data_IF_696278684439
#
_entry.id   IF_696278684439
#
_cell.length_a   1.000
_cell.length_b   1.000
_cell.length_c   1.000
_cell.angle_alpha   90.00
_cell.angle_beta   90.00
_cell.angle_gamma   90.00
#
_symmetry.space_group_name_H-M   'P 1'
#
loop_
_entity.id
_entity.type
_entity.pdbx_description
1 polymer ?
#
# COMPACT_ATOMS: atom_id res chain seq x y z
N UNK A 1 -2.39 55.37 -15.47
CA UNK A 1 -1.26 54.20 -15.21
C UNK A 1 -2.44 52.97 -14.73
N UNK A 2 -3.01 52.10 -15.52
CA UNK A 2 -3.07 51.15 -15.14
C UNK A 2 -2.15 49.81 -15.61
N UNK A 3 -1.70 49.46 -14.40
CA UNK A 3 -0.61 48.18 -14.87
C UNK A 3 -1.18 47.25 -15.33
N UNK A 4 -0.68 46.33 -16.15
CA UNK A 4 -1.34 45.60 -16.92
C UNK A 4 -0.96 44.42 -16.14
N UNK A 5 -1.99 43.69 -15.63
CA UNK A 5 -1.04 42.34 -15.38
C UNK A 5 -1.04 41.29 -16.30
N UNK A 6 0.37 41.48 -15.82
CA UNK A 6 0.97 39.91 -16.60
C UNK A 6 0.71 38.61 -16.64
N UNK A 7 0.52 38.36 -17.75
CA UNK A 7 -0.22 36.33 -17.96
C UNK A 7 0.58 35.76 -16.72
N UNK A 8 1.72 35.62 -16.33
CA UNK A 8 2.40 34.96 -15.24
C UNK A 8 1.51 35.67 -13.51
N UNK A 9 1.35 36.62 -13.62
CA UNK A 9 0.55 37.04 -12.16
C UNK A 9 -1.01 36.50 -12.36
N UNK A 10 -1.31 36.56 -13.01
CA UNK A 10 -2.47 36.29 -13.07
C UNK A 10 -3.08 34.47 -13.17
N UNK A 11 -1.70 34.25 -13.56
CA UNK A 11 -1.90 33.02 -13.17
C UNK A 11 -1.57 32.17 -11.68
N UNK A 12 -0.27 32.81 -11.48
CA UNK A 12 0.03 32.68 -9.68
C UNK A 12 -1.43 32.47 -8.83
N UNK A 13 -1.98 33.95 -9.27
CA UNK A 13 -3.16 34.83 -8.47
C UNK A 13 -4.22 32.88 -8.82
N UNK A 14 -4.31 33.24 -10.06
CA UNK A 14 -5.38 32.40 -10.32
C UNK A 14 -5.26 30.27 -9.13
N UNK A 15 -4.17 29.94 -9.53
CA UNK A 15 -3.64 29.01 -8.44
C UNK A 15 -3.66 29.20 -7.00
N UNK A 16 -3.38 30.31 -6.67
CA UNK A 16 -3.32 30.89 -5.06
C UNK A 16 -4.76 30.62 -5.02
N UNK A 17 -5.89 31.27 -5.67
CA UNK A 17 -6.97 31.11 -5.52
C UNK A 17 -7.62 29.85 -5.35
N UNK A 18 -7.20 28.55 -6.81
CA UNK A 18 -8.08 27.46 -6.65
C UNK A 18 -7.33 26.47 -5.25
N UNK A 19 -5.90 26.79 -4.94
CA UNK A 19 -5.34 26.55 -3.64
C UNK A 19 -5.92 26.51 -2.32
N UNK A 20 -6.63 27.97 -2.25
CA UNK A 20 -7.77 28.09 -0.83
C UNK A 20 -9.04 27.72 -1.00
N UNK A 21 -9.73 27.41 -2.43
CA UNK A 21 -10.87 27.09 -2.98
C UNK A 21 -10.29 25.26 -2.00
N UNK A 22 -10.00 24.63 -2.81
CA UNK A 22 -9.48 23.43 -2.20
C UNK A 22 -9.71 22.95 -0.77
N UNK A 23 -8.06 23.73 -0.18
CA UNK A 23 -8.14 23.88 1.48
C UNK A 23 -9.72 24.13 2.27
N UNK A 24 -10.56 24.79 1.61
CA UNK A 24 -11.68 25.65 2.05
C UNK A 24 -13.15 24.37 2.57
N UNK A 25 -12.71 23.95 1.02
CA UNK A 25 -13.28 22.11 0.53
C UNK A 25 -13.01 20.92 1.66
N UNK A 26 -11.58 20.96 1.92
CA UNK A 26 -11.10 19.75 2.66
C UNK A 26 -11.09 20.20 4.38
N UNK A 27 -11.05 21.42 4.56
CA UNK A 27 -11.75 21.56 6.03
C UNK A 27 -12.95 21.41 6.28
N UNK A 28 -13.65 21.76 5.50
CA UNK A 28 -15.08 21.50 5.31
C UNK A 28 -15.35 20.06 5.63
N UNK A 29 -15.05 19.16 4.88
CA UNK A 29 -15.10 17.46 4.68
C UNK A 29 -14.58 17.17 5.95
N UNK A 30 -13.65 17.62 6.43
CA UNK A 30 -13.22 16.59 7.94
C UNK A 30 -13.79 16.89 8.37
N UNK A 31 -14.57 18.33 8.95
CA UNK A 31 -15.54 18.83 9.93
C UNK A 31 -16.55 18.18 10.08
N UNK A 32 -17.32 17.80 8.56
CA UNK A 32 -18.64 17.10 8.82
C UNK A 32 -18.22 15.39 8.91
N UNK A 33 -17.16 15.08 8.88
CA UNK A 33 -16.76 14.05 8.91
C UNK A 33 -16.78 13.41 10.03
N UNK A 34 -16.34 14.65 11.33
CA UNK A 34 -15.49 14.44 12.79
C UNK A 34 -17.33 14.20 13.13
N UNK A 35 -18.24 15.03 12.88
CA UNK A 35 -19.58 14.91 13.14
C UNK A 35 -20.09 13.72 12.53
N UNK A 36 -19.71 13.49 11.71
CA UNK A 36 -20.36 12.39 11.22
C UNK A 36 -20.22 11.02 12.19
N UNK A 37 -19.03 10.70 12.07
CA UNK A 37 -18.31 10.04 13.36
C UNK A 37 -19.02 9.95 14.82
N UNK A 38 -18.97 11.37 15.46
CA UNK A 38 -19.61 11.71 16.67
C UNK A 38 -20.80 11.14 16.82
N UNK A 39 -22.18 11.99 15.64
CA UNK A 39 -22.80 10.93 15.82
C UNK A 39 -23.59 9.38 15.74
N UNK A 40 -22.65 8.74 15.11
CA UNK A 40 -22.68 7.23 14.75
C UNK A 40 -21.98 6.75 16.28
N UNK A 41 -21.07 7.44 16.36
CA UNK A 41 -20.53 6.96 18.38
C UNK A 41 -21.72 7.00 19.42
N UNK A 42 -22.23 8.30 19.05
CA UNK A 42 -23.53 8.26 19.99
C UNK A 42 -25.12 7.63 19.91
N UNK A 43 -25.22 7.02 18.89
CA UNK A 43 -26.34 6.43 18.49
C UNK A 43 -25.76 4.94 18.57
N UNK A 44 -24.58 4.71 19.11
CA UNK A 44 -23.75 3.56 19.09
C UNK A 44 -23.44 3.41 20.59
N UNK A 45 -23.90 4.23 21.33
CA UNK A 45 -23.25 4.42 22.88
C UNK A 45 -24.86 4.38 23.27
N UNK A 46 -26.16 4.66 22.72
CA UNK A 46 -27.41 5.08 23.41
C UNK A 46 -27.91 3.35 23.34
N UNK A 47 -27.59 2.56 21.45
CA UNK A 47 -28.56 1.73 21.38
C UNK A 47 -27.91 0.11 22.77
N UNK A 48 -26.36 0.49 23.11
CA UNK A 48 -25.79 -0.49 23.83
C UNK A 48 -26.22 0.28 24.97
N UNK A 49 -26.50 1.44 25.62
CA UNK A 49 -26.97 1.65 27.21
C UNK A 49 -28.42 1.14 27.34
N UNK A 50 -29.12 0.84 26.01
CA UNK A 50 -30.64 0.49 26.14
C UNK A 50 -30.80 -1.03 26.11
N UNK A 51 -29.58 -1.49 25.25
CA UNK A 51 -29.43 -3.01 25.59
C UNK A 51 -29.05 -3.91 26.74
N UNK A 52 -28.43 -2.90 28.13
CA UNK A 52 -27.79 -3.46 28.89
C UNK A 52 -29.50 -3.37 30.32
N UNK A 53 -30.97 -3.22 29.71
CA UNK A 53 -32.03 -2.93 30.74
C UNK A 53 -32.69 -4.07 30.17
N UNK A 54 -32.31 -5.42 28.63
CA UNK A 54 -33.14 -5.90 28.79
C UNK A 54 -34.33 -6.11 27.91
N UNK A 55 -34.14 -4.52 27.51
CA UNK A 55 -35.75 -4.08 26.77
C UNK A 55 -35.35 -3.62 25.01
N UNK A 56 -34.45 -4.29 24.60
CA UNK A 56 -34.26 -3.46 23.33
C UNK A 56 -33.04 -4.93 22.89
N UNK A 57 -34.18 -5.43 21.94
CA UNK A 57 -33.52 -6.28 21.01
C UNK A 57 -33.82 -6.34 19.79
N UNK A 58 -33.50 -7.18 18.88
CA UNK A 58 -33.77 -7.10 17.20
C UNK A 58 -34.75 -6.20 16.90
N UNK A 59 -35.38 -6.87 17.13
CA UNK A 59 -37.21 -6.12 16.62
C UNK A 59 -37.03 -4.67 16.80
N UNK A 60 -36.40 -4.03 18.26
CA UNK A 60 -36.56 -2.80 18.25
C UNK A 60 -35.72 -2.04 17.54
N UNK A 61 -34.22 -2.38 17.25
CA UNK A 61 -33.31 -1.50 16.70
C UNK A 61 -34.32 -1.66 14.77
N UNK A 62 -34.93 -3.19 14.31
CA UNK A 62 -35.14 -2.85 13.24
C UNK A 62 -36.72 -1.82 12.97
N UNK A 63 -37.18 -1.29 14.22
CA UNK A 63 -37.90 -0.80 14.13
C UNK A 63 -37.90 0.75 14.29
N UNK A 64 -36.79 0.74 14.92
CA UNK A 64 -36.02 2.33 15.03
C UNK A 64 -35.34 2.63 13.65
N UNK A 65 -34.89 2.01 12.80
CA UNK A 65 -34.43 2.31 11.82
C UNK A 65 -35.16 2.41 11.11
N UNK A 66 -36.39 2.22 10.81
CA UNK A 66 -38.18 2.28 9.66
C UNK A 66 -38.03 3.98 10.40
N UNK A 67 -38.32 4.06 11.61
CA UNK A 67 -38.60 5.30 12.06
C UNK A 67 -37.78 6.59 11.57
N UNK A 68 -36.58 6.19 11.82
CA UNK A 68 -35.71 7.03 11.12
C UNK A 68 -35.60 7.63 9.62
N UNK A 69 -35.79 6.29 9.26
CA UNK A 69 -36.08 6.36 7.79
C UNK A 69 -37.24 7.33 7.35
N UNK A 70 -38.23 7.57 8.17
CA UNK A 70 -39.41 7.53 7.65
C UNK A 70 -39.36 9.33 8.18
N UNK A 71 -38.64 9.30 8.96
CA UNK A 71 -38.53 11.07 9.37
C UNK A 71 -37.43 11.50 8.79
N UNK A 72 -36.43 11.05 8.32
CA UNK A 72 -35.22 11.99 7.41
C UNK A 72 -35.15 10.78 6.03
N UNK A 73 -35.99 10.98 5.36
CA UNK A 73 -36.12 10.23 3.63
C UNK A 73 -34.55 10.42 3.32
N UNK A 74 -33.86 9.22 2.45
CA UNK A 74 -32.74 9.32 1.98
C UNK A 74 -31.83 9.42 2.98
N UNK A 75 -31.64 9.69 4.13
CA UNK A 75 -30.50 9.48 5.28
C UNK A 75 -29.63 7.76 4.73
N UNK A 76 -28.58 8.45 4.86
CA UNK A 76 -27.61 7.12 4.59
C UNK A 76 -26.91 6.37 6.14
N UNK A 77 -27.02 5.05 6.05
CA UNK A 77 -26.26 4.70 6.83
C UNK A 77 -26.81 4.36 8.55
N UNK A 78 -28.67 4.90 7.96
CA UNK A 78 -29.37 4.43 9.33
C UNK A 78 -30.24 3.81 8.75
N UNK A 79 -29.65 2.70 8.19
CA UNK A 79 -30.58 1.00 7.89
C UNK A 79 -30.39 0.39 9.25
N UNK A 80 -31.14 -0.57 9.31
CA UNK A 80 -31.29 -1.75 10.51
C UNK A 80 -29.53 -2.22 10.82
N UNK A 81 -28.90 -2.68 9.82
CA UNK A 81 -27.24 -2.92 9.35
C UNK A 81 -26.55 -1.96 9.96
N UNK A 82 -26.97 -0.33 9.62
CA UNK A 82 -26.14 0.35 9.79
C UNK A 82 -26.18 1.35 11.22
N UNK A 83 -27.23 0.84 12.06
CA UNK A 83 -27.53 0.80 13.37
C UNK A 83 -26.64 -0.12 14.03
N UNK A 84 -26.68 -1.56 13.63
CA UNK A 84 -25.79 -2.27 14.29
C UNK A 84 -24.51 -2.05 13.89
N UNK A 85 -24.11 -1.68 12.73
CA UNK A 85 -22.88 -0.88 12.53
C UNK A 85 -22.33 0.10 13.58
N UNK A 86 -22.94 1.08 14.03
CA UNK A 86 -22.73 2.39 15.20
C UNK A 86 -22.40 1.47 16.27
N UNK A 87 -23.50 0.56 16.63
CA UNK A 87 -23.24 -0.13 18.15
C UNK A 87 -22.18 -1.17 17.77
N UNK A 88 -21.46 -1.83 16.96
CA UNK A 88 -20.38 -2.62 17.05
C UNK A 88 -19.23 -1.44 17.14
N UNK A 89 -19.16 -0.17 16.21
CA UNK A 89 -18.54 0.95 16.26
C UNK A 89 -17.94 1.29 17.50
N UNK A 90 -19.18 1.95 18.73
CA UNK A 90 -19.07 2.29 19.92
C UNK A 90 -18.72 1.05 20.65
N UNK A 91 -18.56 -0.18 20.79
CA UNK A 91 -18.32 -1.28 21.45
C UNK A 91 -16.72 -1.87 21.30
N UNK A 92 -16.42 -1.76 19.72
CA UNK A 92 -14.91 -1.44 19.51
C UNK A 92 -13.88 -0.48 20.19
N UNK A 93 -14.27 0.33 20.39
CA UNK A 93 -14.05 1.59 20.48
C UNK A 93 -13.85 2.37 21.59
N UNK A 94 -15.04 2.49 22.50
CA UNK A 94 -14.91 2.65 23.85
C UNK A 94 -14.62 2.89 24.50
N UNK A 95 -13.13 1.40 25.06
CA UNK A 95 -12.71 1.00 25.55
C UNK A 95 -11.22 1.22 24.99
N UNK A 96 -10.98 1.79 23.98
CA UNK A 96 -9.54 1.46 23.35
C UNK A 96 -9.59 3.03 23.48
N UNK A 97 -9.04 3.82 24.53
CA UNK A 97 -8.33 5.10 24.21
C UNK A 97 -7.51 5.67 23.36
N UNK A 98 -6.73 4.48 23.17
CA UNK A 98 -5.54 5.48 21.42
C UNK A 98 -6.25 5.19 20.58
N UNK A 99 -7.27 4.35 20.69
CA UNK A 99 -7.73 4.14 18.84
C UNK A 99 -8.95 5.28 18.91
N UNK A 100 -9.77 5.37 19.62
CA UNK A 100 -10.97 6.76 19.73
C UNK A 100 -10.36 7.57 18.95
N UNK A 101 -9.49 8.32 19.26
CA UNK A 101 -9.00 10.01 18.75
C UNK A 101 -8.80 9.26 16.73
N UNK A 102 -8.13 8.80 16.82
CA UNK A 102 -7.84 8.11 14.84
C UNK A 102 -9.28 7.40 14.22
N UNK A 103 -10.25 7.29 14.42
CA UNK A 103 -11.36 6.47 14.32
C UNK A 103 -12.48 7.90 13.64
N UNK A 104 -11.61 9.23 14.60
CA UNK A 104 -12.03 10.55 13.94
C UNK A 104 -12.08 11.46 12.99
N UNK A 105 -10.28 10.73 12.63
CA UNK A 105 -9.72 11.28 10.94
C UNK A 105 -9.81 10.76 10.26
N UNK A 106 -10.53 9.72 10.04
CA UNK A 106 -11.04 9.50 9.09
C UNK A 106 -12.50 8.92 8.43
N UNK A 107 -13.20 8.57 7.11
CA UNK A 107 -14.41 8.76 7.21
C UNK A 107 -15.49 7.15 7.62
N UNK A 108 -16.33 7.66 7.64
CA UNK A 108 -17.02 6.49 8.33
C UNK A 108 -16.98 4.85 7.67
N UNK A 109 -17.09 5.13 6.29
CA UNK A 109 -16.82 3.63 5.35
C UNK A 109 -15.46 3.18 5.90
N UNK A 110 -14.26 3.71 6.00
CA UNK A 110 -13.13 3.24 6.38
C UNK A 110 -13.07 2.86 7.59
N UNK A 111 -13.86 3.45 9.07
CA UNK A 111 -13.82 3.25 10.35
C UNK A 111 -14.67 1.21 10.06
N UNK A 112 -16.24 1.10 9.23
CA UNK A 112 -16.44 0.08 9.09
C UNK A 112 -15.57 -0.78 8.65
N UNK A 113 -14.93 -1.06 7.46
CA UNK A 113 -13.81 -1.87 6.94
C UNK A 113 -12.80 -2.02 8.01
N UNK A 114 -12.16 -1.61 8.86
CA UNK A 114 -11.46 -1.69 9.73
C UNK A 114 -11.88 -2.32 10.76
N UNK A 115 -12.75 -1.87 11.07
CA UNK A 115 -13.25 -3.08 12.14
C UNK A 115 -13.96 -4.14 11.63
N UNK A 116 -14.44 -3.88 10.61
CA UNK A 116 -15.00 -5.31 10.36
C UNK A 116 -13.77 -6.39 9.55
N UNK A 117 -12.74 -6.17 8.96
CA UNK A 117 -11.69 -6.87 8.70
C UNK A 117 -10.43 -6.86 9.73
N UNK A 118 -10.19 -6.18 10.39
CA UNK A 118 -8.73 -6.17 11.76
C UNK A 118 -9.60 -7.19 12.58
N UNK A 119 -8.63 -8.03 13.34
CA UNK A 119 -9.01 -8.87 14.15
C UNK A 119 -8.50 -8.45 15.79
N UNK A 120 -7.58 -7.58 15.59
CA UNK A 120 -7.37 -6.83 16.70
C UNK A 120 -6.67 -5.53 16.48
N UNK A 121 -6.57 -4.77 17.92
CA UNK A 121 -6.29 -3.18 18.30
C UNK A 121 -4.78 -3.14 17.64
N UNK A 122 -3.90 -3.65 17.67
CA UNK A 122 -2.65 -3.27 16.94
C UNK A 122 -2.65 -3.02 15.27
N UNK A 123 -3.53 -4.18 14.89
CA UNK A 123 -3.87 -4.11 13.19
C UNK A 123 -4.90 -3.10 13.12
N UNK A 124 -5.48 -2.67 13.47
CA UNK A 124 -6.46 -1.18 13.75
C UNK A 124 -5.84 -0.14 13.64
N UNK A 125 -5.11 0.32 14.84
CA UNK A 125 -4.10 1.16 14.62
C UNK A 125 -3.33 1.30 13.41
N UNK A 126 -2.84 0.61 13.08
CA UNK A 126 -1.69 0.47 11.52
C UNK A 126 -2.98 1.08 10.70
N UNK A 127 -4.10 0.85 10.61
CA UNK A 127 -4.73 0.82 8.99
C UNK A 127 -5.37 2.07 9.22
N UNK A 128 -5.66 2.72 10.44
CA UNK A 128 -6.12 3.93 11.13
C UNK A 128 -4.97 4.71 11.13
N UNK A 129 -4.26 4.83 11.16
CA UNK A 129 -2.85 5.56 11.01
C UNK A 129 -2.46 5.02 9.42
N UNK A 130 -2.53 4.14 8.84
CA UNK A 130 -2.21 4.65 7.47
C UNK A 130 -3.22 5.10 6.65
N UNK A 131 -4.38 5.07 6.88
CA UNK A 131 -5.46 5.83 5.91
C UNK A 131 -5.49 6.77 5.68
N UNK A 132 -5.38 7.72 7.71
CA UNK A 132 -5.17 8.78 7.66
C UNK A 132 -3.86 9.68 7.53
N UNK A 133 -2.76 8.90 7.34
CA UNK A 133 -1.35 9.75 6.98
C UNK A 133 -1.38 9.64 5.64
N UNK A 134 -1.93 8.62 5.02
CA UNK A 134 -1.72 8.32 3.57
C UNK A 134 -2.57 8.83 2.21
N UNK A 135 -4.24 8.85 3.28
CA UNK A 135 -5.14 9.65 2.54
C UNK A 135 -5.59 8.61 1.89
N UNK A 136 -5.70 7.24 2.51
CA UNK A 136 -6.25 6.35 1.28
C UNK A 136 -7.32 6.45 1.26
N UNK A 137 -7.94 5.70 -0.44
CA UNK A 137 -9.52 5.66 -0.83
C UNK A 137 -9.71 4.36 -0.05
N UNK A 138 -11.15 4.53 -0.17
CA UNK A 138 -11.78 2.74 0.07
C UNK A 138 -11.21 1.50 -0.35
N UNK A 139 -11.13 1.80 -1.76
CA UNK A 139 -10.19 0.81 -2.08
C UNK A 139 -8.91 0.29 -1.91
N UNK A 140 -7.91 1.14 -1.82
CA UNK A 140 -6.65 1.46 -1.48
C UNK A 140 -6.65 0.67 -0.33
N UNK A 141 -7.33 1.39 0.73
CA UNK A 141 -7.95 0.10 2.36
C UNK A 141 -7.89 -1.26 1.80
N UNK A 142 -8.98 -1.22 1.16
CA UNK A 142 -9.93 -2.67 1.40
C UNK A 142 -8.24 -3.64 0.57
N UNK A 143 -7.86 -2.90 -0.58
CA UNK A 143 -6.99 -3.77 -1.21
C UNK A 143 -5.61 -4.09 0.40
N UNK A 144 -5.32 -3.30 0.68
CA UNK A 144 -4.21 -3.47 1.66
C UNK A 144 -4.42 -4.20 2.73
N UNK A 145 -5.25 -4.17 3.69
CA UNK A 145 -6.04 -4.99 4.16
C UNK A 145 -5.83 -6.74 3.21
N UNK A 146 -6.65 -6.57 2.27
CA UNK A 146 -6.97 -8.36 1.75
C UNK A 146 -5.04 -8.32 1.33
N UNK A 147 -4.45 -7.68 1.19
CA UNK A 147 -2.45 -8.18 0.87
C UNK A 147 -1.70 -7.95 2.08
N UNK A 148 -2.66 -8.27 3.69
CA UNK A 148 -2.48 -8.31 4.53
C UNK A 148 -0.90 -7.24 4.59
N UNK A 149 -1.18 -6.17 4.76
CA UNK A 149 -0.16 -4.91 4.50
C UNK A 149 0.50 -4.53 6.19
N UNK A 150 -0.31 -5.00 7.39
CA UNK A 150 0.29 -4.77 8.41
C UNK A 150 1.00 -6.08 8.95
N UNK A 151 0.79 -7.60 8.82
CA UNK A 151 1.58 -8.30 8.61
C UNK A 151 3.09 -8.59 7.37
N UNK A 152 2.72 -7.96 6.99
CA UNK A 152 4.07 -8.14 5.96
C UNK A 152 4.67 -6.08 6.25
N UNK A 153 4.47 -5.75 6.74
CA UNK A 153 5.32 -5.00 7.98
C UNK A 153 6.34 -4.79 8.51
N UNK A 154 5.64 -6.02 9.70
CA UNK A 154 6.20 -6.57 10.62
C UNK A 154 7.49 -7.92 10.41
N UNK A 155 7.08 -8.08 9.46
CA UNK A 155 8.13 -8.96 8.63
C UNK A 155 9.50 -8.95 7.91
N UNK A 156 8.67 -7.30 7.13
CA UNK A 156 9.75 -6.49 6.61
C UNK A 156 10.98 -6.24 7.11
N UNK A 157 12.16 -7.10 6.19
CA UNK A 157 13.81 -6.79 6.73
C UNK A 157 14.44 -5.09 6.02
N UNK A 158 14.31 -4.40 6.72
CA UNK A 158 14.82 -3.03 6.45
C UNK A 158 15.25 -2.48 7.39
N UNK A 159 16.37 -1.51 7.00
CA UNK A 159 17.16 -0.68 7.82
C UNK A 159 16.93 0.61 7.95
N UNK A 160 14.83 0.81 7.45
CA UNK A 160 14.64 2.33 6.92
C UNK A 160 15.25 3.35 8.35
N UNK A 161 14.60 2.53 9.64
CA UNK A 161 14.54 3.20 11.02
C UNK A 161 15.78 4.20 11.26
N UNK A 162 16.78 3.78 10.87
CA UNK A 162 18.23 3.99 11.27
C UNK A 162 19.31 5.09 10.02
N UNK A 163 18.08 4.67 9.06
CA UNK A 163 19.16 5.62 7.76
C UNK A 163 18.10 6.65 7.02
N UNK A 164 16.64 6.52 6.77
CA UNK A 164 15.57 7.18 6.26
C UNK A 164 15.65 8.40 7.35
N UNK A 165 15.43 9.83 6.54
CA UNK A 165 14.87 10.58 7.34
C UNK A 165 13.42 10.20 7.85
N UNK A 166 13.40 10.61 9.39
CA UNK A 166 11.48 10.15 9.96
C UNK A 166 10.40 10.86 9.50
N UNK A 167 10.30 11.73 8.92
CA UNK A 167 9.50 11.98 7.73
C UNK A 167 8.36 10.93 6.92
N UNK A 168 9.77 10.28 6.22
CA UNK A 168 9.22 9.11 4.91
C UNK A 168 9.47 7.96 5.90
N UNK A 169 10.20 7.71 6.95
CA UNK A 169 10.80 5.71 7.60
C UNK A 169 9.55 5.07 7.24
N UNK A 170 8.32 5.48 8.11
CA UNK A 170 6.87 4.62 7.99
C UNK A 170 6.32 4.45 7.05
N UNK A 171 6.70 5.22 5.60
CA UNK A 171 5.76 5.41 4.39
C UNK A 171 7.16 4.26 3.68
N UNK A 172 8.41 4.54 3.62
CA UNK A 172 8.97 3.27 3.01
C UNK A 172 9.11 2.22 3.83
N UNK A 173 8.83 1.85 4.81
CA UNK A 173 8.45 0.57 5.31
C UNK A 173 6.77 -0.05 5.31
N UNK A 174 6.08 0.63 4.82
CA UNK A 174 4.99 0.39 4.05
C UNK A 174 4.64 0.49 2.69
N UNK A 175 5.90 1.17 2.09
CA UNK A 175 6.13 1.05 0.09
C UNK A 175 6.65 -0.52 0.26
N UNK A 176 7.79 -1.19 0.98
CA UNK A 176 8.59 -2.24 0.50
C UNK A 176 7.49 -3.43 1.09
N UNK A 177 6.83 -4.93 0.67
CA UNK A 177 6.45 -5.80 0.70
C UNK A 177 8.03 -6.66 1.02
N UNK A 178 7.41 -7.84 2.37
CA UNK A 178 8.09 -8.60 2.69
C UNK A 178 8.27 -9.15 1.39
N UNK A 179 7.69 -9.19 0.69
CA UNK A 179 7.24 -10.88 -0.33
C UNK A 179 6.55 -10.07 -1.87
N UNK A 180 6.79 -9.99 -2.73
CA UNK A 180 5.75 -10.09 -3.85
C UNK A 180 5.22 -11.26 -4.68
N UNK A 181 4.18 -11.24 -4.99
CA UNK A 181 3.67 -12.30 -5.53
C UNK A 181 3.42 -12.22 -7.12
N UNK A 182 4.32 -12.92 -8.29
CA UNK A 182 4.21 -12.40 -9.74
C UNK A 182 3.39 -13.52 -10.26
N UNK A 183 2.49 -14.01 -10.16
CA UNK A 183 2.20 -15.35 -10.87
C UNK A 183 1.84 -14.82 -12.06
N UNK A 184 1.44 -13.28 -12.90
CA UNK A 184 1.26 -12.99 -14.08
C UNK A 184 2.35 -13.16 -14.85
N UNK A 185 3.78 -14.10 -14.57
CA UNK A 185 5.07 -13.55 -14.97
C UNK A 185 5.13 -15.28 -16.13
N UNK A 186 3.96 -16.15 -15.66
CA UNK A 186 4.24 -16.85 -16.82
C UNK A 186 5.76 -17.66 -17.10
N UNK A 187 6.50 -18.06 -16.06
CA UNK A 187 8.13 -17.91 -15.57
C UNK A 187 7.84 -19.91 -15.50
N UNK A 188 8.69 -20.63 -16.34
CA UNK A 188 8.84 -21.86 -15.22
C UNK A 188 9.46 -21.88 -14.59
N UNK A 189 9.74 -22.92 -13.44
CA UNK A 189 10.61 -22.89 -12.21
C UNK A 189 12.08 -22.84 -12.32
N UNK A 190 12.82 -22.92 -13.63
CA UNK A 190 13.77 -22.41 -13.66
C UNK A 190 13.79 -21.51 -15.00
N UNK A 191 14.77 -19.98 -14.55
CA UNK A 191 14.75 -19.13 -15.19
C UNK A 191 16.03 -18.23 -14.74
N UNK A 192 16.55 -17.65 -15.28
CA UNK A 192 18.05 -16.64 -15.52
C UNK A 192 17.45 -15.24 -14.99
N UNK A 193 17.92 -14.46 -14.13
CA UNK A 193 17.52 -13.36 -14.27
C UNK A 193 17.58 -12.35 -15.12
N UNK A 194 18.13 -12.64 -16.02
CA UNK A 194 17.30 -11.94 -17.61
C UNK A 194 16.00 -12.49 -17.99
N UNK A 195 15.96 -13.54 -17.90
CA UNK A 195 14.36 -14.04 -17.98
C UNK A 195 13.08 -13.51 -17.36
N UNK A 196 13.78 -13.40 -15.79
CA UNK A 196 12.77 -12.82 -15.17
C UNK A 196 12.72 -11.59 -15.20
N UNK A 197 13.76 -10.53 -15.38
CA UNK A 197 13.69 -9.10 -16.22
C UNK A 197 12.92 -8.83 -16.89
N UNK A 198 13.16 -10.08 -18.44
CA UNK A 198 12.40 -9.47 -19.63
C UNK A 198 10.80 -9.86 -19.52
N UNK A 199 10.30 -10.74 -18.71
CA UNK A 199 9.02 -11.06 -18.60
C UNK A 199 8.40 -9.98 -17.79
N UNK A 200 9.53 -9.23 -16.54
CA UNK A 200 8.83 -8.21 -15.66
C UNK A 200 8.16 -6.89 -16.65
N UNK A 201 9.15 -6.80 -17.56
CA UNK A 201 9.02 -5.77 -18.58
C UNK A 201 7.94 -5.67 -19.28
N UNK A 202 7.75 -7.09 -19.83
CA UNK A 202 6.46 -7.19 -20.63
C UNK A 202 5.13 -6.59 -20.32
N UNK A 203 5.37 -7.39 -18.54
CA UNK A 203 3.77 -6.90 -18.14
C UNK A 203 4.34 -5.89 -16.87
N UNK A 204 4.96 -4.83 -17.60
CA UNK A 204 4.72 -3.51 -16.69
C UNK A 204 3.89 -3.49 -15.60
N UNK A 205 2.74 -2.84 -16.29
CA UNK A 205 1.58 -2.69 -16.02
C UNK A 205 1.41 -3.69 -14.42
N UNK A 206 1.50 -4.98 -14.68
CA UNK A 206 0.80 -5.85 -13.88
C UNK A 206 1.91 -5.78 -12.58
N UNK A 207 2.97 -5.87 -13.29
CA UNK A 207 4.82 -5.48 -11.78
C UNK A 207 3.85 -4.42 -11.10
N UNK A 208 3.98 -3.18 -11.91
CA UNK A 208 3.70 -1.92 -10.54
C UNK A 208 2.91 -1.83 -10.34
N UNK A 209 1.63 -2.36 -10.26
CA UNK A 209 0.45 -2.19 -10.29
C UNK A 209 0.63 -3.81 -8.18
N UNK A 210 1.30 -4.61 -8.44
CA UNK A 210 2.01 -5.55 -7.40
C UNK A 210 2.63 -5.12 -6.38
N UNK A 211 3.70 -4.01 -7.04
CA UNK A 211 4.55 -3.31 -6.14
C UNK A 211 3.26 -1.76 -5.43
N UNK A 212 1.91 -1.96 -5.60
CA UNK A 212 1.35 -1.08 -4.86
C UNK A 212 0.93 0.18 -5.67
N UNK A 213 1.10 0.66 -7.19
CA UNK A 213 0.52 1.19 -7.93
C UNK A 213 0.82 3.01 -7.77
N UNK A 214 1.86 3.02 -6.70
CA UNK A 214 2.97 4.69 -6.29
C UNK A 214 4.29 4.64 -6.60
N UNK A 215 4.57 3.32 -7.62
CA UNK A 215 5.62 3.11 -8.51
C UNK A 215 5.73 4.09 -9.72
N UNK A 216 6.66 4.60 -9.98
CA UNK A 216 6.83 4.73 -11.57
C UNK A 216 8.00 4.29 -12.68
N UNK A 217 8.05 3.87 -13.68
CA UNK A 217 8.91 3.02 -14.38
C UNK A 217 9.89 4.19 -14.77
N UNK A 218 10.84 4.14 -14.98
CA UNK A 218 12.58 5.07 -14.81
C UNK A 218 13.06 4.35 -15.94
N UNK A 219 13.85 3.55 -15.89
CA UNK A 219 14.21 2.49 -17.33
C UNK A 219 14.76 0.98 -16.25
N UNK A 220 15.08 0.38 -17.71
CA UNK A 220 15.36 -1.16 -17.06
C UNK A 220 16.57 -1.24 -17.73
N UNK A 221 18.25 -2.29 -16.92
CA UNK A 221 19.51 -2.23 -17.74
C UNK A 221 20.00 -0.59 -17.15
N UNK A 222 19.80 0.01 -16.10
CA UNK A 222 20.15 1.16 -15.97
C UNK A 222 21.45 1.63 -15.83
N UNK A 223 21.84 2.41 -17.06
CA UNK A 223 23.41 2.55 -16.96
C UNK A 223 23.76 3.60 -15.66
N UNK A 224 24.91 3.21 -14.98
CA UNK A 224 25.26 3.79 -13.97
C UNK A 224 26.77 4.12 -14.22
N UNK A 225 27.52 5.66 -15.16
CA UNK A 225 29.01 5.68 -15.18
C UNK A 225 29.56 6.19 -14.58
N UNK A 226 30.65 5.27 -13.43
CA UNK A 226 31.61 5.47 -12.51
C UNK A 226 32.67 5.77 -12.80
N UNK A 227 33.29 6.88 -13.00
CA UNK A 227 34.22 7.19 -13.70
C UNK A 227 34.66 6.31 -15.38
N UNK A 228 35.74 5.89 -15.70
CA UNK A 228 35.35 5.01 -16.82
C UNK A 228 34.67 3.73 -16.82
N UNK A 229 34.51 3.05 -15.73
CA UNK A 229 33.47 2.01 -15.99
C UNK A 229 31.89 1.88 -15.87
N UNK A 230 31.25 0.98 -16.51
CA UNK A 230 29.77 0.89 -16.35
C UNK A 230 29.85 -0.02 -15.80
N UNK A 231 28.47 0.28 -14.92
CA UNK A 231 27.66 -0.48 -14.29
C UNK A 231 25.82 -0.96 -14.48
N UNK A 232 25.29 -1.61 -14.29
CA UNK A 232 23.63 -1.59 -14.06
C UNK A 232 23.18 -1.90 -13.24
N UNK A 233 21.60 -1.04 -13.30
CA UNK A 233 20.51 -1.39 -12.70
C UNK A 233 19.43 -1.91 -13.34
N UNK A 234 18.89 -3.63 -12.71
CA UNK A 234 18.20 -4.07 -13.55
C UNK A 234 17.13 -3.23 -13.62
N UNK A 235 16.34 -2.79 -12.64
CA UNK A 235 15.10 -1.83 -12.65
C UNK A 235 15.49 -0.11 -11.94
N UNK A 236 15.53 0.26 -12.87
CA UNK A 236 15.04 1.70 -11.92
C UNK A 236 13.93 2.25 -11.81
N UNK A 237 12.83 2.66 -10.34
CA UNK A 237 11.52 3.05 -10.64
C UNK A 237 12.14 4.76 -10.05
N UNK A 238 10.36 5.11 -9.76
CA UNK A 238 10.83 6.41 -8.86
C UNK A 238 9.58 6.10 -8.35
N UNK A 239 8.97 6.43 -6.73
CA UNK A 239 8.29 6.37 -5.83
C UNK A 239 7.95 7.93 -5.71
N UNK A 240 6.42 8.00 -5.98
CA UNK A 240 5.93 9.06 -6.07
C UNK A 240 5.50 10.11 -4.97
N UNK A 241 5.36 9.51 -3.53
CA UNK A 241 5.24 9.55 -2.89
C UNK A 241 6.47 9.95 -1.81
N UNK A 242 7.16 9.01 -1.86
CA UNK A 242 8.38 9.07 -1.41
C UNK A 242 9.55 10.24 -1.64
N UNK A 243 9.03 10.56 -2.93
CA UNK A 243 9.78 11.50 -4.09
C UNK A 243 11.41 10.91 -4.20
N UNK A 244 11.13 9.59 -4.14
CA UNK A 244 12.84 8.99 -4.10
C UNK A 244 12.93 8.30 -5.39
N UNK A 245 13.63 7.61 -5.80
CA UNK A 245 14.82 7.02 -6.63
C UNK A 245 14.70 5.44 -6.21
N UNK A 246 14.19 4.74 -6.31
CA UNK A 246 14.44 3.01 -6.59
C UNK A 246 14.76 2.28 -7.08
N UNK A 247 15.98 1.84 -6.56
CA UNK A 247 17.16 0.91 -7.46
C UNK A 247 16.13 -0.42 -7.12
N UNK A 248 16.33 -1.43 -8.10
CA UNK A 248 15.93 -2.89 -7.95
C UNK A 248 16.55 -3.77 -8.25
N UNK A 249 17.48 -5.11 -7.92
CA UNK A 249 18.02 -5.84 -8.38
C UNK A 249 17.47 -6.92 -7.85
N UNK A 250 17.49 -8.04 -9.44
CA UNK A 250 16.60 -9.37 -9.32
C UNK A 250 17.49 -10.24 -9.09
N UNK A 251 17.00 -11.37 -8.00
CA UNK A 251 18.08 -12.53 -7.79
C UNK A 251 16.95 -13.62 -7.80
N UNK A 252 17.58 -14.41 -8.50
CA UNK A 252 16.66 -15.72 -8.87
C UNK A 252 17.13 -16.93 -7.77
N UNK A 253 18.11 -17.12 -7.09
CA UNK A 253 19.19 -17.77 -5.81
C UNK A 253 17.94 -17.02 -4.37
N UNK A 254 19.03 -17.98 -3.40
CA UNK A 254 18.87 -16.96 -2.52
C UNK A 254 19.52 -15.95 -2.09
N UNK A 255 18.91 -14.72 -1.10
CA UNK A 255 19.45 -13.77 -0.95
C UNK A 255 21.21 -14.28 -0.17
N UNK A 256 22.39 -13.35 -0.98
CA UNK A 256 23.52 -13.43 -0.39
C UNK A 256 24.13 -12.34 0.27
N UNK A 257 24.80 -12.04 1.22
CA UNK A 257 25.42 -10.74 1.71
C UNK A 257 25.91 -9.68 0.68
N UNK A 258 26.71 -9.97 -0.18
CA UNK A 258 27.54 -9.36 -1.98
C UNK A 258 26.64 -8.87 -1.97
N UNK A 259 25.13 -9.02 -2.15
CA UNK A 259 24.34 -8.14 -2.88
C UNK A 259 23.68 -7.00 -2.07
N UNK A 260 24.05 -6.67 -0.91
CA UNK A 260 23.81 -5.43 -0.38
C UNK A 260 24.79 -4.38 -0.91
N UNK A 261 26.28 -4.76 -0.53
CA UNK A 261 27.61 -4.45 -0.96
C UNK A 261 27.22 -3.83 -2.92
N UNK A 262 26.51 -4.27 -3.57
CA UNK A 262 26.71 -3.86 -4.77
C UNK A 262 25.60 -2.65 -4.77
N UNK A 263 24.20 -2.71 -3.98
CA UNK A 263 23.18 -2.18 -3.92
C UNK A 263 23.69 -0.82 -3.13
N UNK A 264 24.71 -0.95 -2.16
CA UNK A 264 25.27 0.29 -1.41
C UNK A 264 25.84 1.55 -2.72
N UNK A 265 26.37 0.72 -3.17
CA UNK A 265 27.21 1.05 -4.55
C UNK A 265 26.34 2.30 -5.77
N UNK A 266 25.54 1.43 -5.66
CA UNK A 266 24.49 1.55 -6.91
C UNK A 266 23.55 2.95 -5.88
N UNK A 267 23.37 2.62 -4.97
CA UNK A 267 22.08 3.57 -4.11
C UNK A 267 23.07 5.06 -3.90
N UNK A 268 24.83 5.02 -3.28
CA UNK A 268 25.32 6.39 -3.35
C UNK A 268 25.72 6.47 -4.85
N UNK A 269 25.87 6.18 -6.03
CA UNK A 269 26.27 6.63 -7.49
C UNK A 269 24.71 7.17 -7.90
N UNK A 270 23.81 6.89 -7.55
CA UNK A 270 22.42 7.41 -8.14
C UNK A 270 22.47 8.29 -7.53
N UNK A 271 22.43 8.47 -5.57
CA UNK A 271 22.42 9.21 -5.02
C UNK A 271 23.53 10.97 -5.88
N UNK A 272 24.12 10.54 -5.65
CA UNK A 272 25.59 11.77 -6.43
C UNK A 272 25.41 11.97 -7.96
N UNK A 273 25.15 11.31 -8.72
CA UNK A 273 25.30 11.59 -9.99
C UNK A 273 23.77 11.56 -11.18
N UNK A 274 22.30 11.33 -10.17
CA UNK A 274 21.86 11.01 -10.93
C UNK A 274 19.94 11.71 -10.10
N UNK A 275 19.77 11.72 -8.67
CA UNK A 275 19.44 12.35 -7.67
C UNK A 275 19.21 13.72 -7.91
N UNK A 276 17.88 14.36 -7.93
CA UNK A 276 17.35 16.00 -7.91
C UNK A 276 17.58 16.29 -6.74
N UNK A 277 18.14 17.67 -6.38
CA UNK A 277 17.88 18.36 -5.16
C UNK A 277 16.93 18.15 -4.15
N UNK A 278 15.74 18.27 -4.86
CA UNK A 278 14.67 18.31 -4.03
C UNK A 278 14.28 16.58 -3.80
N UNK A 279 14.79 15.68 -3.99
CA UNK A 279 14.65 13.82 -3.89
C UNK A 279 15.12 13.68 -2.83
N UNK A 280 14.08 12.50 -1.85
CA UNK A 280 14.49 12.17 -0.87
C UNK A 280 15.60 10.79 -0.85
N UNK A 281 16.33 10.66 -0.22
CA UNK A 281 17.26 9.40 -0.33
C UNK A 281 16.81 8.28 -1.39
N UNK A 282 17.88 7.73 -2.11
CA UNK A 282 17.73 6.81 -3.19
C UNK A 282 17.13 5.20 -2.20
N UNK A 283 16.22 4.26 -2.73
CA UNK A 283 16.01 3.29 -2.23
C UNK A 283 16.66 2.05 -2.56
N UNK A 284 17.24 1.16 -2.03
CA UNK A 284 17.38 0.02 -2.87
C UNK A 284 16.60 -1.49 -2.46
N UNK A 285 15.93 -2.09 -3.37
CA UNK A 285 14.96 -2.80 -3.37
C UNK A 285 15.70 -4.33 -3.33
N UNK A 286 16.05 -5.41 -3.16
CA UNK A 286 16.58 -6.62 -3.22
C UNK A 286 15.59 -7.84 -3.38
N UNK A 287 15.28 -8.43 -5.14
CA UNK A 287 14.01 -8.80 -4.51
C UNK A 287 14.70 -10.42 -5.06
N UNK A 288 14.50 -11.11 -4.41
CA UNK A 288 14.56 -12.69 -4.31
C UNK A 288 14.35 -13.95 -3.90
N UNK A 289 14.74 -15.08 -4.88
CA UNK A 289 13.43 -16.16 -4.72
C UNK A 289 13.35 -16.59 -3.08
N UNK A 290 14.51 -16.48 -2.26
CA UNK A 290 14.34 -16.71 -0.73
C UNK A 290 15.24 -16.04 -0.24
N UNK A 291 15.01 -15.94 1.47
CA UNK A 291 16.27 -15.74 2.57
C UNK A 291 16.31 -15.63 3.60
N UNK A 292 17.00 -16.08 3.97
CA UNK A 292 17.24 -16.40 5.68
C UNK A 292 17.32 -14.72 6.33
N UNK A 293 16.54 -15.01 7.25
CA UNK A 293 16.07 -14.02 8.16
C UNK A 293 17.35 -12.98 8.73
N UNK A 294 17.85 -14.41 9.24
CA UNK A 294 18.87 -13.78 10.32
C UNK A 294 20.30 -13.26 9.36
N UNK A 295 20.32 -13.50 8.52
CA UNK A 295 21.44 -13.86 7.18
C UNK A 295 21.39 -11.68 6.49
N UNK A 296 20.02 -11.77 6.56
CA UNK A 296 19.73 -10.40 6.10
C UNK A 296 19.73 -9.42 7.37
N UNK A 297 19.03 -10.05 8.12
CA UNK A 297 19.00 -8.63 9.15
C UNK A 297 20.54 -8.06 9.83
N UNK A 298 21.41 -9.39 9.78
CA UNK A 298 23.07 -9.08 10.41
C UNK A 298 23.41 -8.62 8.93
N UNK A 299 22.99 -8.41 7.86
CA UNK A 299 23.94 -8.03 6.61
C UNK A 299 23.38 -6.76 6.35
N UNK A 300 22.42 -6.09 6.91
CA UNK A 300 21.54 -4.92 6.53
C UNK A 300 21.82 -3.95 8.39
N UNK A 301 22.06 -4.47 9.34
CA UNK A 301 22.46 -3.94 10.43
C UNK A 301 23.53 -2.44 10.35
N UNK A 302 24.94 -2.93 9.45
CA UNK A 302 25.68 -2.17 9.45
C UNK A 302 25.27 -1.39 7.90
N UNK A 303 24.46 -1.25 7.31
CA UNK A 303 24.34 -0.50 6.21
C UNK A 303 23.68 0.72 6.14
N UNK A 304 24.91 1.35 6.10
CA UNK A 304 24.69 3.31 6.21
C UNK A 304 23.51 3.89 4.34
N UNK A 305 23.41 2.99 3.92
CA UNK A 305 21.91 2.97 2.87
C UNK A 305 20.69 2.70 3.05
N UNK A 306 19.69 2.95 2.38
CA UNK A 306 18.02 2.39 2.67
C UNK A 306 18.16 1.16 1.99
N UNK A 307 18.10 0.47 2.40
CA UNK A 307 17.48 -0.73 1.99
C UNK A 307 17.10 -2.16 2.58
N UNK A 308 15.81 -2.61 1.35
CA UNK A 308 15.05 -3.47 1.45
C UNK A 308 14.97 -4.65 1.10
N UNK A 309 14.84 -5.89 1.60
CA UNK A 309 15.00 -6.87 1.09
C UNK A 309 13.81 -8.05 1.23
N UNK A 310 12.99 -8.73 -0.19
CA UNK A 310 11.54 -9.25 -0.24
C UNK A 310 12.25 -10.56 -1.54
N UNK A 311 11.13 -11.33 -0.92
CA UNK A 311 11.12 -12.55 -1.28
C UNK A 311 9.88 -12.22 -2.82
N UNK A 312 10.24 -13.27 -3.77
CA UNK A 312 9.33 -13.54 -4.96
C UNK A 312 8.69 -14.29 -4.85
N UNK A 313 7.41 -14.98 -5.33
CA UNK A 313 6.75 -16.25 -5.63
C UNK A 313 6.45 -15.64 -7.49
N UNK A 314 7.03 -16.77 -8.50
CA UNK A 314 6.08 -16.56 -9.45
C UNK A 314 5.52 -18.21 -8.95
N UNK A 315 4.05 -18.46 -9.34
CA UNK A 315 3.87 -19.34 -9.72
C UNK A 315 3.49 -20.00 -10.82
N UNK A 316 3.41 -21.12 -11.31
CA UNK A 316 3.59 -21.86 -12.56
C UNK A 316 1.97 -22.07 -12.70
N UNK A 317 0.90 -21.31 -13.16
CA UNK A 317 -0.42 -21.59 -13.53
C UNK A 317 -0.64 -21.73 -14.80
N UNK A 318 -1.14 -22.91 -15.16
CA UNK A 318 -1.99 -23.05 -16.00
C UNK A 318 -3.50 -23.12 -15.36
N UNK A 319 -4.11 -22.17 -16.36
CA UNK A 319 -5.53 -21.66 -16.03
C UNK A 319 -6.34 -23.27 -15.32
N UNK A 320 -6.99 -23.16 -14.27
CA UNK A 320 -7.67 -24.24 -13.42
C UNK A 320 -8.95 -24.72 -14.36
N UNK A 321 -9.36 -24.10 -15.58
CA UNK A 321 -10.10 -24.45 -17.22
C UNK A 321 -9.16 -25.69 -17.33
N UNK A 322 -8.05 -25.80 -17.60
CA UNK A 322 -7.75 -26.40 -18.72
C UNK A 322 -7.08 -27.66 -17.88
N UNK A 323 -6.80 -27.72 -16.34
CA UNK A 323 -6.53 -28.89 -15.92
C UNK A 323 -7.85 -30.51 -16.26
N UNK A 324 -8.69 -30.33 -16.93
CA UNK A 324 -9.66 -31.06 -18.02
C UNK A 324 -9.17 -31.17 -19.39
N UNK A 325 -8.93 -30.49 -20.13
CA UNK A 325 -8.41 -30.89 -21.16
C UNK A 325 -7.22 -30.79 -21.96
N UNK A 326 -6.65 -31.17 -21.12
CA UNK A 326 -5.17 -31.50 -21.40
C UNK A 326 -5.15 -32.91 -22.24
N UNK A 327 -4.87 -33.62 -23.30
CA UNK A 327 -4.76 -34.73 -23.48
C UNK A 327 -3.85 -35.51 -22.67
N UNK A 328 -4.09 -36.80 -22.47
CA UNK A 328 -3.52 -38.22 -21.88
C UNK A 328 -2.03 -37.67 -22.11
N UNK A 329 -0.85 -38.05 -21.32
CA UNK A 329 0.88 -37.87 -21.97
C UNK A 329 0.67 -38.86 -23.37
N UNK A 330 -0.26 -40.06 -22.89
CA UNK A 330 -0.02 -40.85 -24.59
C UNK A 330 -0.66 -40.53 -25.58
N UNK A 331 -1.51 -39.59 -25.75
CA UNK A 331 -1.90 -38.41 -26.91
C UNK A 331 -1.10 -37.94 -27.30
N UNK A 332 -0.26 -36.84 -26.19
CA UNK A 332 0.92 -35.77 -26.63
C UNK A 332 2.05 -36.75 -27.56
N UNK A 333 2.35 -37.64 -26.71
CA UNK A 333 3.01 -38.94 -27.85
C UNK A 333 2.79 -39.07 -29.06
N UNK A 334 1.80 -39.32 -29.26
CA UNK A 334 1.12 -39.61 -30.46
C UNK A 334 1.22 -38.26 -31.57
N UNK A 335 0.55 -37.44 -31.35
CA UNK A 335 0.31 -36.04 -31.93
C UNK A 335 2.06 -35.48 -32.25
N UNK A 336 2.94 -35.60 -31.46
CA UNK A 336 4.72 -35.09 -31.64
C UNK A 336 5.11 -36.19 -32.49
N UNK A 337 4.47 -37.36 -33.29
CA UNK A 337 4.51 -38.23 -34.22
C UNK A 337 4.36 -38.16 -35.22
N UNK A 338 3.19 -37.30 -35.68
CA UNK A 338 2.58 -37.00 -36.82
C UNK A 338 2.89 -35.87 -37.43
N UNK A 339 4.37 -35.54 -37.15
CA UNK A 339 4.61 -33.89 -37.76
C UNK A 339 6.17 -34.34 -38.17
#
# INVERSE_FOLDING_TARGET
>A
MTSEITISEYSDLLQSIKRRILTAQEEALKTVNTELIELCWDVGRVIVEKQQGDTWGKSVVEQLAKDVQTEFPGIKGFSPSGLWRMKMFYEAYSQTPKLAPLVREIGWTHNIIIMEKCKDDAQREFYLRSASKFGWSKNTLTNQIEDKAYEGTLLNQTNFDEVLPVPIQDQAKLAVKHEYIFDFLELGEEHSEHQLQQAMLSKLEQFLREMGGLFTFVGSNYQLQVNEKDFFIDLLLYHRWLKCLVAVDLKVGDFEPEHVGKMQFYLAALDDLVKLPEENPSIGMILCKSKDKTIVEYTLRDSAKPIGVAEYRVSPQLPDEWLGQIPDPEQIEKLLQEV
#
